data_IF_573513042654
#
_entry.id   IF_573513042654
#
_cell.length_a   1.000
_cell.length_b   1.000
_cell.length_c   1.000
_cell.angle_alpha   90.00
_cell.angle_beta   90.00
_cell.angle_gamma   90.00
#
_symmetry.space_group_name_H-M   'P 1'
#
loop_
_entity.id
_entity.type
_entity.pdbx_description
1 polymer ?
#
# COMPACT_ATOMS: atom_id res chain seq x y z
N UNK A 1 5.00 -1.66 40.81
CA UNK A 1 6.38 -1.64 39.85
C UNK A 1 5.32 -1.46 38.30
N UNK A 2 5.75 -0.12 37.64
CA UNK A 2 5.58 -0.16 36.52
C UNK A 2 6.52 -0.42 35.13
N UNK A 3 5.95 -1.79 35.30
CA UNK A 3 6.85 -2.23 33.86
C UNK A 3 6.00 -1.95 32.32
N UNK A 4 7.28 -2.26 31.49
CA UNK A 4 6.67 -1.90 30.03
C UNK A 4 4.94 -2.48 29.55
N UNK A 5 5.23 -4.31 30.31
CA UNK A 5 3.70 -4.95 30.14
C UNK A 5 2.87 -4.47 30.96
N UNK A 6 2.81 -3.83 32.27
CA UNK A 6 1.91 -3.36 32.61
C UNK A 6 1.50 -1.65 32.40
N UNK A 7 1.77 -1.15 31.12
CA UNK A 7 1.41 -0.17 30.84
C UNK A 7 0.97 -0.77 29.46
N UNK A 8 0.66 -1.98 28.87
CA UNK A 8 0.16 -2.70 28.02
C UNK A 8 0.90 -2.76 27.08
N UNK A 9 2.44 -3.20 27.07
CA UNK A 9 3.20 -3.27 25.81
C UNK A 9 3.78 -4.82 26.14
N UNK A 10 3.39 -5.61 24.99
CA UNK A 10 3.68 -7.16 25.19
C UNK A 10 4.95 -7.06 24.05
N UNK A 11 5.96 -7.46 24.23
CA UNK A 11 7.04 -7.97 23.78
C UNK A 11 6.80 -9.34 23.14
N UNK A 12 6.69 -10.34 23.63
CA UNK A 12 5.78 -11.48 23.46
C UNK A 12 5.60 -11.87 21.85
N UNK A 13 4.27 -11.35 21.88
CA UNK A 13 3.20 -11.03 20.51
C UNK A 13 3.83 -10.00 19.59
N UNK A 14 4.94 -9.43 19.90
CA UNK A 14 6.19 -8.55 18.76
C UNK A 14 6.92 -9.83 18.36
N UNK A 15 7.65 -10.48 18.93
CA UNK A 15 8.32 -11.52 18.28
C UNK A 15 7.86 -13.07 17.47
N UNK A 16 6.69 -13.54 18.19
CA UNK A 16 5.85 -14.09 17.78
C UNK A 16 5.46 -13.56 16.18
N UNK A 17 5.15 -12.11 15.86
CA UNK A 17 4.40 -11.55 14.70
C UNK A 17 5.92 -10.97 13.96
N UNK A 18 7.28 -11.62 14.33
CA UNK A 18 8.26 -11.55 13.48
C UNK A 18 8.57 -12.55 13.36
N UNK A 19 8.62 -13.60 13.71
CA UNK A 19 8.59 -15.35 13.07
C UNK A 19 8.04 -15.52 11.84
N UNK A 20 6.48 -15.38 12.43
CA UNK A 20 5.64 -15.37 11.34
C UNK A 20 5.87 -15.20 9.93
N UNK A 21 6.11 -13.85 10.02
CA UNK A 21 6.05 -13.32 8.76
C UNK A 21 8.08 -12.86 8.01
N UNK A 22 9.28 -13.80 8.97
CA UNK A 22 10.57 -13.88 8.78
C UNK A 22 10.84 -14.41 7.17
N UNK A 23 10.38 -15.71 7.06
CA UNK A 23 10.42 -16.29 5.73
C UNK A 23 9.36 -15.33 4.21
N UNK A 24 8.72 -14.67 4.29
CA UNK A 24 7.74 -14.00 3.41
C UNK A 24 8.63 -13.04 3.36
N UNK A 25 8.73 -12.15 4.21
CA UNK A 25 9.16 -10.67 4.02
C UNK A 25 11.20 -11.31 3.55
N UNK A 26 11.92 -12.49 3.80
CA UNK A 26 12.71 -12.53 3.45
C UNK A 26 12.61 -12.81 1.97
N UNK A 27 11.89 -13.23 1.54
CA UNK A 27 11.04 -13.90 0.10
C UNK A 27 10.95 -12.26 -0.89
N UNK A 28 10.65 -11.61 -0.13
CA UNK A 28 10.62 -10.17 -0.79
C UNK A 28 12.00 -9.21 -1.30
N UNK A 29 12.95 -9.91 -0.72
CA UNK A 29 14.54 -9.47 -0.74
C UNK A 29 15.30 -9.35 -2.24
N UNK A 30 15.71 -8.35 -2.43
CA UNK A 30 16.30 -8.64 -3.48
C UNK A 30 18.29 -8.42 -3.71
N UNK A 31 18.90 -8.67 -4.68
CA UNK A 31 20.40 -8.12 -4.07
C UNK A 31 20.76 -6.95 -3.85
N UNK A 32 19.97 -5.85 -4.25
CA UNK A 32 20.01 -4.54 -3.77
C UNK A 32 19.88 -3.94 -2.28
N UNK A 33 19.35 -4.76 -1.72
CA UNK A 33 19.45 -4.77 -0.36
C UNK A 33 20.76 -5.53 0.56
N UNK A 34 21.05 -4.80 1.08
CA UNK A 34 22.67 -5.16 1.82
C UNK A 34 22.68 -5.44 3.31
N UNK A 35 21.72 -5.70 4.31
CA UNK A 35 21.48 -6.10 5.88
C UNK A 35 19.98 -6.24 5.86
N UNK A 36 20.22 -7.29 6.81
CA UNK A 36 19.10 -8.07 7.42
C UNK A 36 18.24 -6.94 8.00
N UNK A 37 16.86 -7.84 8.37
CA UNK A 37 16.03 -6.87 9.44
C UNK A 37 16.17 -7.10 11.05
N UNK A 38 15.90 -6.01 11.48
CA UNK A 38 16.44 -5.96 13.06
C UNK A 38 17.56 -5.50 13.17
N UNK A 39 18.24 -4.02 12.13
CA UNK A 39 19.17 -3.55 12.67
C UNK A 39 18.56 -2.02 12.59
N UNK A 40 19.58 -1.05 12.96
CA UNK A 40 18.77 0.14 13.50
C UNK A 40 18.18 1.48 12.07
N UNK A 41 18.03 0.34 10.66
CA UNK A 41 17.85 0.83 9.25
C UNK A 41 18.55 -0.31 8.03
N UNK A 42 17.44 -0.03 7.21
CA UNK A 42 17.87 -0.96 5.91
C UNK A 42 18.49 -0.41 4.74
N UNK A 43 19.53 -0.73 4.40
CA UNK A 43 20.51 -0.44 3.10
C UNK A 43 20.11 -0.74 1.88
N UNK A 44 19.37 -0.24 1.24
CA UNK A 44 19.35 0.00 -0.70
C UNK A 44 20.17 0.54 -1.43
N UNK A 45 20.69 -0.45 -2.24
CA UNK A 45 21.88 0.01 -3.20
C UNK A 45 21.29 0.69 -4.54
N UNK A 46 21.48 1.72 -4.97
CA UNK A 46 20.85 1.83 -6.05
C UNK A 46 22.54 1.93 -7.41
N UNK A 47 21.84 1.15 -8.17
CA UNK A 47 23.00 1.04 -9.74
C UNK A 47 22.41 0.72 -11.02
N UNK A 48 22.63 1.04 -11.65
CA UNK A 48 22.45 0.72 -13.26
C UNK A 48 21.46 1.86 -13.92
N UNK A 49 21.60 3.24 -13.26
CA UNK A 49 20.77 4.27 -13.43
C UNK A 49 21.81 5.56 -14.03
N UNK A 50 21.51 6.60 -14.78
CA UNK A 50 22.38 7.68 -15.37
C UNK A 50 21.92 8.86 -14.75
N UNK A 51 20.87 9.23 -14.01
CA UNK A 51 20.35 10.66 -13.66
C UNK A 51 19.28 10.34 -13.29
N UNK A 52 19.58 9.32 -12.07
CA UNK A 52 18.20 8.62 -10.89
C UNK A 52 17.75 9.59 -10.12
N UNK A 53 16.36 9.65 -9.90
CA UNK A 53 15.60 10.59 -9.18
C UNK A 53 14.68 9.66 -8.21
N UNK A 54 14.25 9.89 -6.95
CA UNK A 54 13.94 9.24 -6.28
C UNK A 54 12.24 10.06 -6.02
N UNK A 55 11.34 8.67 -6.20
CA UNK A 55 9.97 9.28 -5.93
C UNK A 55 9.60 8.17 -4.98
N UNK A 56 8.98 9.39 -3.63
CA UNK A 56 8.46 9.04 -2.44
C UNK A 56 7.10 8.77 -2.38
N UNK A 57 6.10 8.16 -1.84
CA UNK A 57 5.38 7.74 -1.47
C UNK A 57 5.20 7.25 -0.20
N UNK A 58 3.85 7.89 0.66
CA UNK A 58 3.25 7.33 1.85
C UNK A 58 1.86 7.28 2.24
N UNK A 59 0.90 6.66 2.08
CA UNK A 59 -0.14 6.32 2.31
C UNK A 59 -0.68 5.19 3.69
N UNK A 60 -2.32 5.67 4.03
CA UNK A 60 -2.96 4.22 4.75
C UNK A 60 -3.98 3.77 4.03
N UNK A 61 -4.66 2.64 4.52
CA UNK A 61 -5.66 1.96 3.94
C UNK A 61 -6.91 2.90 4.64
N UNK A 62 -6.86 3.71 5.64
CA UNK A 62 -8.00 4.11 5.74
C UNK A 62 -9.09 3.76 5.96
N UNK A 63 -10.31 3.78 6.13
CA UNK A 63 -11.35 3.04 6.76
C UNK A 63 -12.29 1.82 6.16
N UNK A 64 -11.38 1.18 5.08
CA UNK A 64 -11.80 -0.01 4.88
C UNK A 64 -11.23 -1.68 5.89
N UNK A 65 -10.27 -0.64 6.49
CA UNK A 65 -9.53 -1.05 7.85
C UNK A 65 -10.81 -1.75 8.82
N UNK A 66 -12.15 -1.02 8.67
CA UNK A 66 -13.16 -1.64 10.11
C UNK A 66 -13.46 -2.39 9.33
N UNK A 67 -14.01 -2.67 8.42
CA UNK A 67 -14.16 -4.03 7.34
C UNK A 67 -13.35 -5.19 7.84
N UNK A 68 -12.51 -4.90 7.83
CA UNK A 68 -11.80 -6.49 7.77
C UNK A 68 -11.51 -6.16 9.44
N UNK A 69 -11.26 -5.70 9.99
CA UNK A 69 -11.62 -6.25 11.37
C UNK A 69 -12.88 -6.21 11.97
N UNK A 70 -13.61 -5.93 11.16
CA UNK A 70 -15.19 -6.78 12.00
C UNK A 70 -15.64 -8.17 11.45
N UNK A 71 -14.79 -8.50 10.12
CA UNK A 71 -14.94 -9.76 9.33
C UNK A 71 -14.20 -10.79 9.71
N UNK A 72 -12.61 -10.39 10.29
CA UNK A 72 -11.65 -11.03 10.57
C UNK A 72 -10.86 -11.79 9.07
N UNK A 73 -10.76 -10.28 8.58
CA UNK A 73 -10.28 -11.04 6.57
C UNK A 73 -9.51 -9.49 7.20
N UNK A 74 -8.01 -9.89 7.09
CA UNK A 74 -6.72 -9.24 6.93
C UNK A 74 -5.78 -8.85 5.98
N UNK A 75 -5.63 -10.26 5.60
CA UNK A 75 -4.65 -10.04 4.70
C UNK A 75 -4.63 -8.97 3.17
N UNK A 76 -5.58 -8.75 2.66
CA UNK A 76 -6.29 -8.26 1.72
C UNK A 76 -5.47 -6.85 2.27
N UNK A 77 -6.00 -6.25 3.08
CA UNK A 77 -5.62 -4.57 4.37
C UNK A 77 -3.74 -4.32 3.93
N UNK A 78 -3.18 -5.73 4.03
CA UNK A 78 -1.53 -5.13 3.57
C UNK A 78 -1.60 -4.94 1.72
N UNK A 79 -2.37 -5.68 1.05
CA UNK A 79 -2.35 -5.26 -0.14
C UNK A 79 -2.58 -4.15 -0.56
N UNK A 80 -3.87 -3.72 -0.33
CA UNK A 80 -4.15 -2.54 -0.17
C UNK A 80 -3.46 -1.08 0.20
N UNK A 81 -2.67 -1.30 1.60
CA UNK A 81 -1.68 -0.06 1.85
C UNK A 81 -0.43 -0.02 1.02
N UNK A 82 0.11 -1.14 0.49
CA UNK A 82 1.16 -1.40 -0.93
C UNK A 82 0.37 -0.77 -1.91
N UNK A 83 -0.50 -0.83 -2.75
CA UNK A 83 -1.27 -0.55 -3.62
C UNK A 83 -1.41 1.48 -3.61
N UNK A 84 -1.92 1.66 -2.44
CA UNK A 84 -1.98 2.96 -2.40
C UNK A 84 -0.85 3.89 -2.56
N UNK A 85 0.33 3.74 -2.09
CA UNK A 85 1.36 4.22 -2.07
C UNK A 85 2.25 3.82 -3.39
N UNK A 86 2.39 2.78 -3.92
CA UNK A 86 2.98 1.93 -4.86
C UNK A 86 2.26 2.51 -6.16
N UNK A 87 0.96 2.69 -6.53
CA UNK A 87 0.21 3.30 -7.57
C UNK A 87 0.10 4.79 -7.65
N UNK A 88 0.63 5.81 -6.66
CA UNK A 88 0.54 6.76 -6.79
C UNK A 88 2.30 7.19 -7.44
N UNK A 89 3.30 6.43 -7.10
CA UNK A 89 4.39 6.60 -7.27
C UNK A 89 4.32 6.27 -8.85
N UNK A 90 4.10 5.17 -9.15
CA UNK A 90 3.74 4.70 -10.43
C UNK A 90 3.24 5.82 -11.60
N UNK A 91 2.35 6.91 -11.29
CA UNK A 91 1.71 7.72 -11.76
C UNK A 91 3.13 8.97 -12.35
N UNK A 92 4.11 8.63 -11.79
CA UNK A 92 5.88 9.47 -12.23
C UNK A 92 6.52 8.55 -13.19
N UNK A 93 5.77 7.07 -13.24
CA UNK A 93 6.90 6.06 -14.36
C UNK A 93 7.87 5.77 -13.25
N UNK A 94 8.15 5.82 -12.04
CA UNK A 94 8.45 5.28 -11.02
C UNK A 94 8.39 3.63 -10.89
N UNK A 95 9.63 3.23 -10.49
CA UNK A 95 9.99 1.79 -10.56
C UNK A 95 9.84 1.42 -8.98
N UNK A 96 8.90 0.68 -8.23
CA UNK A 96 9.06 0.76 -6.68
C UNK A 96 10.29 -0.34 -6.88
N UNK A 97 10.89 0.42 -5.71
CA UNK A 97 12.48 -0.16 -5.31
C UNK A 97 12.40 -1.10 -4.08
N UNK A 98 11.59 -0.61 -3.05
CA UNK A 98 11.46 -0.99 -1.64
C UNK A 98 9.93 -0.07 -0.89
N UNK A 99 9.51 -1.13 -0.03
CA UNK A 99 8.66 -0.86 0.97
C UNK A 99 8.88 -0.82 2.71
N UNK A 100 8.31 0.34 3.39
CA UNK A 100 8.22 0.32 4.71
C UNK A 100 6.66 -0.14 5.74
N UNK A 101 6.69 -0.36 6.27
CA UNK A 101 5.29 -0.40 7.18
C UNK A 101 5.53 -0.04 8.34
N UNK A 102 4.39 0.49 8.81
CA UNK A 102 4.05 0.99 10.28
C UNK A 102 2.77 0.46 10.51
N UNK A 103 2.83 -0.07 11.28
CA UNK A 103 1.32 -1.08 12.36
C UNK A 103 0.98 -0.51 13.56
N UNK A 104 -0.31 0.54 14.38
CA UNK A 104 -0.15 0.98 15.26
C UNK A 104 -1.51 -0.16 15.92
N UNK A 105 -1.10 -0.56 17.26
CA UNK A 105 -2.59 -1.57 17.35
C UNK A 105 -3.04 -0.99 19.02
N UNK A 106 -4.21 -1.28 19.53
CA UNK A 106 -4.53 -1.01 20.86
C UNK A 106 -3.70 -2.48 21.83
N UNK A 107 -3.78 -3.60 21.10
CA UNK A 107 -3.31 -4.47 21.72
C UNK A 107 -2.94 -5.35 20.51
N UNK A 108 -1.59 -5.77 20.81
CA UNK A 108 -0.90 -6.50 19.30
C UNK A 108 -1.56 -8.09 19.70
N UNK A 109 -2.21 -8.43 18.28
CA UNK A 109 -2.87 -9.69 18.24
C UNK A 109 -1.24 -10.11 16.83
N UNK A 110 -0.71 -11.13 17.12
CA UNK A 110 0.48 -11.80 16.40
C UNK A 110 0.19 -12.14 15.02
N UNK A 111 -1.19 -12.60 15.09
CA UNK A 111 -2.03 -13.88 14.10
C UNK A 111 -2.62 -12.37 12.75
N UNK A 112 -3.26 -11.56 13.73
CA UNK A 112 -3.51 -10.17 12.85
C UNK A 112 -2.46 -9.46 12.18
N UNK A 113 -1.36 -9.08 12.92
CA UNK A 113 -0.30 -8.16 12.46
C UNK A 113 0.35 -9.13 11.50
N UNK A 114 0.58 -10.39 11.43
CA UNK A 114 1.41 -11.61 10.33
C UNK A 114 0.16 -11.19 9.28
N UNK A 115 -0.99 -11.49 8.90
CA UNK A 115 -1.67 -11.69 8.34
C UNK A 115 -1.39 -10.09 7.04
N UNK A 116 -2.09 -8.73 7.76
CA UNK A 116 -1.44 -8.04 6.77
C UNK A 116 -0.10 -7.63 6.59
N UNK A 117 1.15 -8.26 7.20
CA UNK A 117 2.14 -8.03 6.32
C UNK A 117 2.50 -9.14 5.96
N UNK A 118 1.89 -9.87 5.28
CA UNK A 118 1.95 -11.27 4.46
C UNK A 118 1.22 -10.85 3.12
N UNK A 119 0.52 -10.39 3.47
CA UNK A 119 -0.16 -9.02 2.35
C UNK A 119 0.52 -8.12 1.49
N UNK A 120 1.00 -7.17 2.65
CA UNK A 120 1.78 -6.53 2.05
C UNK A 120 3.07 -7.36 0.88
N UNK A 121 3.97 -7.98 1.96
CA UNK A 121 4.73 -9.17 1.09
C UNK A 121 4.63 -9.68 -0.71
N UNK A 122 3.32 -10.08 -0.48
CA UNK A 122 2.94 -10.83 -1.77
C UNK A 122 2.67 -9.42 -2.91
N UNK A 123 2.18 -8.20 -2.31
CA UNK A 123 2.01 -6.93 -2.94
C UNK A 123 3.14 -6.56 -3.75
N UNK A 124 4.10 -6.78 -2.82
CA UNK A 124 5.76 -6.27 -2.52
C UNK A 124 6.29 -7.22 -3.76
N UNK A 125 6.30 -8.71 -3.72
CA UNK A 125 7.21 -9.65 -4.71
C UNK A 125 6.49 -9.14 -5.88
N UNK A 126 5.24 -9.35 -6.57
CA UNK A 126 4.61 -8.92 -7.23
C UNK A 126 4.84 -7.88 -8.00
N UNK A 127 5.20 -6.77 -7.56
CA UNK A 127 5.92 -5.52 -7.92
C UNK A 127 7.12 -5.40 -7.83
N UNK A 128 8.10 -6.28 -7.92
CA UNK A 128 9.56 -6.43 -7.41
C UNK A 128 10.31 -5.50 -6.94
N UNK A 129 9.07 -4.98 -5.61
CA UNK A 129 9.62 -4.59 -4.46
C UNK A 129 9.83 -5.02 -2.92
N UNK A 130 11.03 -4.85 -2.80
CA UNK A 130 11.42 -5.54 -1.28
C UNK A 130 11.01 -4.42 -0.21
N UNK A 131 10.16 -5.31 1.04
CA UNK A 131 9.85 -5.30 2.16
C UNK A 131 11.47 -4.86 3.02
N UNK A 132 11.74 -3.53 2.93
CA UNK A 132 12.91 -3.71 3.87
C UNK A 132 13.32 -3.34 5.55
N UNK A 133 11.84 -3.17 6.04
CA UNK A 133 11.54 -2.31 7.23
C UNK A 133 10.26 -2.28 7.82
N UNK A 134 10.11 -2.30 9.05
CA UNK A 134 8.67 -1.87 9.52
C UNK A 134 9.13 -1.39 11.09
N UNK A 135 7.96 -1.39 11.11
CA UNK A 135 7.52 -0.82 13.30
C UNK A 135 6.00 -1.22 13.52
N UNK A 136 6.28 -2.33 14.47
CA UNK A 136 4.57 -2.62 15.44
C UNK A 136 4.41 -1.76 16.60
N UNK A 137 3.61 -0.87 16.96
CA UNK A 137 3.59 -0.08 17.96
C UNK A 137 2.25 -0.16 18.92
N UNK A 138 2.39 -1.28 19.51
CA UNK A 138 1.07 -1.55 20.66
C UNK A 138 1.35 0.16 21.55
N UNK A 139 -0.20 0.87 21.75
CA UNK A 139 -0.81 1.94 22.09
C UNK A 139 -1.91 2.13 22.35
N UNK A 140 -1.56 1.58 24.03
CA UNK A 140 -2.98 0.80 24.51
C UNK A 140 -3.67 2.52 25.51
N UNK A 141 -4.94 3.02 25.16
CA UNK A 141 -4.92 4.09 25.79
C UNK A 141 -4.90 5.02 24.50
N UNK A 142 -4.47 4.79 23.21
CA UNK A 142 -4.83 5.51 22.26
C UNK A 142 -5.59 4.94 20.90
N UNK A 143 -5.77 3.54 20.84
CA UNK A 143 -5.90 3.03 20.24
C UNK A 143 -7.63 1.58 20.89
N UNK A 144 -8.44 1.25 20.43
CA UNK A 144 -9.35 0.47 21.30
C UNK A 144 -8.90 -0.96 21.14
N UNK A 145 -9.14 -2.03 21.91
CA UNK A 145 -8.61 -3.28 22.05
C UNK A 145 -9.44 -4.07 20.61
N UNK A 146 -8.22 -4.45 19.96
CA UNK A 146 -8.93 -5.02 18.27
C UNK A 146 -8.81 -3.96 16.89
N UNK A 147 -8.95 -2.75 17.67
CA UNK A 147 -8.39 -1.47 16.35
C UNK A 147 -7.08 -1.36 15.97
N UNK A 148 -6.67 -1.68 14.72
CA UNK A 148 -5.26 -1.20 13.60
C UNK A 148 -5.31 -0.20 13.00
N UNK A 149 -4.43 0.35 12.68
CA UNK A 149 -3.89 1.28 12.07
C UNK A 149 -2.52 0.92 11.37
N UNK A 150 -2.48 0.69 9.62
CA UNK A 150 -1.67 0.86 9.01
C UNK A 150 -1.31 2.25 8.17
N UNK A 151 0.06 2.08 8.13
CA UNK A 151 0.57 3.39 7.10
C UNK A 151 1.62 2.20 6.38
N UNK A 152 1.94 2.90 4.88
CA UNK A 152 2.47 2.31 4.01
C UNK A 152 3.38 3.39 4.04
N UNK A 153 5.15 2.87 2.98
CA UNK A 153 5.95 4.04 2.60
C UNK A 153 7.01 3.61 1.39
N UNK A 154 6.70 3.80 0.35
CA UNK A 154 7.20 3.17 -0.75
C UNK A 154 7.89 4.08 -1.36
N UNK A 155 9.56 3.75 -1.85
CA UNK A 155 10.43 4.40 -2.29
C UNK A 155 10.52 3.68 -3.92
N UNK A 156 10.29 4.41 -4.99
CA UNK A 156 10.92 3.76 -6.09
C UNK A 156 11.79 5.07 -6.93
N UNK A 157 11.41 4.78 -8.31
CA UNK A 157 13.42 5.45 -9.10
C UNK A 157 12.65 5.53 -10.32
N UNK A 158 13.27 6.48 -11.24
CA UNK A 158 13.39 6.69 -12.33
C UNK A 158 14.37 7.68 -13.23
N UNK A 159 14.71 7.45 -14.31
CA UNK A 159 15.54 8.32 -14.89
C UNK A 159 14.78 9.79 -15.11
N UNK A 160 15.80 10.77 -14.65
CA UNK A 160 15.08 12.50 -14.74
C UNK A 160 14.36 12.61 -15.90
N UNK A 161 14.67 12.24 -16.82
CA UNK A 161 14.41 12.60 -18.32
C UNK A 161 13.05 11.45 -18.92
N UNK A 162 13.17 10.83 -18.28
CA UNK A 162 11.63 9.69 -18.40
C UNK A 162 10.53 10.11 -17.41
N UNK A 163 10.84 11.33 -16.10
CA UNK A 163 9.53 11.16 -15.25
C UNK A 163 8.17 11.78 -15.82
N UNK A 164 7.36 11.24 -15.67
CA UNK A 164 6.10 11.53 -16.24
C UNK A 164 5.34 12.88 -15.52
N UNK A 165 4.94 13.76 -15.52
CA UNK A 165 4.63 14.80 -14.78
C UNK A 165 3.04 15.64 -15.28
N UNK A 166 2.83 15.14 -16.81
CA UNK A 166 1.45 15.76 -17.34
C UNK A 166 1.89 17.07 -18.39
N UNK A 167 3.14 17.36 -18.38
CA UNK A 167 3.62 18.70 -18.76
C UNK A 167 3.26 18.41 -20.23
N UNK A 168 3.55 16.92 -20.68
CA UNK A 168 3.48 16.94 -22.19
C UNK A 168 2.35 16.50 -22.61
N UNK A 169 1.22 16.78 -21.95
CA UNK A 169 -0.76 16.75 -22.28
C UNK A 169 -1.03 17.86 -23.31
N UNK A 170 -1.36 17.62 -24.21
CA UNK A 170 -2.02 18.21 -25.06
C UNK A 170 -3.58 18.08 -25.47
N UNK A 171 -4.14 19.37 -26.57
CA UNK A 171 -5.43 19.03 -26.61
C UNK A 171 -5.66 17.96 -27.68
N UNK A 172 -6.48 17.07 -27.61
CA UNK A 172 -6.32 15.76 -28.75
C UNK A 172 -6.07 14.32 -28.39
N UNK A 173 -5.33 14.48 -27.03
CA UNK A 173 -4.89 13.55 -26.31
C UNK A 173 -5.78 12.43 -25.96
N UNK A 174 -5.49 11.26 -25.99
CA UNK A 174 -6.44 9.92 -25.83
C UNK A 174 -6.48 9.28 -24.21
N UNK A 175 -7.63 10.06 -23.34
CA UNK A 175 -7.34 9.13 -22.18
C UNK A 175 -8.10 7.54 -21.94
N UNK A 176 -6.86 6.64 -21.83
CA UNK A 176 -7.07 5.86 -21.44
C UNK A 176 -7.51 5.02 -20.00
N UNK A 177 -8.59 4.30 -19.87
CA UNK A 177 -8.96 4.13 -18.40
C UNK A 177 -8.73 2.21 -18.05
N UNK A 178 -7.75 2.30 -17.11
CA UNK A 178 -7.69 0.76 -16.20
C UNK A 178 -8.56 1.07 -15.55
N UNK A 179 -9.20 -0.55 -15.46
CA UNK A 179 -10.48 -1.07 -14.39
C UNK A 179 -9.82 -1.21 -12.95
N UNK A 180 -10.66 -0.23 -12.18
CA UNK A 180 -10.70 -0.54 -11.17
C UNK A 180 -11.13 -2.43 -10.75
N UNK A 181 -10.80 -2.93 -8.96
CA UNK A 181 -10.96 -4.33 -8.65
C UNK A 181 -12.44 -3.90 -7.76
N UNK A 182 -12.59 -3.10 -7.65
CA UNK A 182 -14.19 -2.37 -6.78
C UNK A 182 -13.93 -1.09 -6.61
N UNK A 183 -13.83 -0.65 -4.94
CA UNK A 183 -14.07 0.81 -4.12
C UNK A 183 -12.82 0.92 -4.06
N UNK A 184 -11.34 -0.19 -4.18
CA UNK A 184 -10.55 0.30 -4.19
C UNK A 184 -10.23 0.35 -1.95
N UNK A 185 -9.25 1.58 -1.96
CA UNK A 185 -8.95 2.17 -0.42
C UNK A 185 -9.87 3.44 -0.56
N UNK A 186 -11.04 3.46 -1.23
CA UNK A 186 -11.49 4.91 -0.88
C UNK A 186 -12.94 4.67 -0.53
N UNK A 187 -13.61 5.71 0.09
CA UNK A 187 -14.94 6.09 0.35
C UNK A 187 -15.60 4.81 1.35
N UNK A 188 -14.75 4.37 2.05
CA UNK A 188 -15.20 3.31 3.20
C UNK A 188 -16.05 4.11 3.90
N UNK A 189 -15.89 4.83 4.23
CA UNK A 189 -16.90 5.59 5.24
C UNK A 189 -18.24 6.12 4.86
N UNK A 190 -18.24 6.24 3.22
CA UNK A 190 -20.39 6.39 3.13
C UNK A 190 -20.61 4.74 3.00
N UNK A 191 -19.59 3.89 2.41
CA UNK A 191 -19.68 2.46 2.07
C UNK A 191 -20.43 1.84 2.89
N UNK A 192 -19.57 2.05 4.42
CA UNK A 192 -20.24 1.61 5.80
C UNK A 192 -21.32 2.85 6.57
N UNK A 193 -21.61 3.39 5.93
CA UNK A 193 -23.10 4.21 5.67
C UNK A 193 -24.65 3.89 5.45
N UNK A 194 -23.85 3.23 4.17
CA UNK A 194 -24.93 2.82 3.27
C UNK A 194 -25.30 1.09 3.20
N UNK A 195 -24.27 0.52 3.51
CA UNK A 195 -24.08 -1.05 3.62
C UNK A 195 -24.34 -1.54 5.12
N UNK A 196 -25.08 -1.36 5.96
CA UNK A 196 -25.04 -1.89 7.27
C UNK A 196 -25.16 -3.40 7.87
N UNK A 197 -25.41 -3.90 6.70
CA UNK A 197 -24.72 -5.83 7.39
C UNK A 197 -23.78 -5.98 5.95
N UNK A 198 -22.82 -6.43 6.43
CA UNK A 198 -21.88 -6.73 5.55
C UNK A 198 -21.65 -8.16 5.23
N UNK A 199 -22.33 -8.63 6.25
CA UNK A 199 -22.74 -10.16 6.37
C UNK A 199 -24.03 -10.83 4.88
N UNK A 200 -24.76 -9.60 4.28
CA UNK A 200 -25.72 -9.80 3.92
C UNK A 200 -25.15 -10.57 2.08
N UNK A 201 -25.99 -11.39 1.35
CA UNK A 201 -25.51 -12.50 0.36
C UNK A 201 -25.62 -11.15 -1.08
N UNK A 202 -24.68 -11.33 -1.45
CA UNK A 202 -24.68 -10.14 -2.53
C UNK A 202 -23.73 -11.03 -3.61
N UNK A 203 -24.68 -11.24 -4.33
CA UNK A 203 -23.89 -11.90 -6.02
C UNK A 203 -23.45 -13.02 -6.21
N UNK A 204 -24.42 -13.67 -4.96
CA UNK A 204 -23.90 -15.21 -4.52
C UNK A 204 -22.56 -15.44 -3.24
N UNK A 205 -22.24 -14.31 -2.18
CA UNK A 205 -20.97 -14.21 -1.45
C UNK A 205 -21.55 -13.35 -0.56
N UNK A 206 -20.82 -13.25 0.74
CA UNK A 206 -21.10 -12.52 1.99
C UNK A 206 -20.88 -11.09 1.00
N UNK A 207 -21.63 -9.98 1.32
CA UNK A 207 -21.22 -8.71 0.74
C UNK A 207 -19.63 -7.92 1.26
N UNK A 208 -19.39 -8.56 2.30
CA UNK A 208 -17.64 -8.38 3.17
C UNK A 208 -16.65 -8.47 1.96
N UNK A 209 -16.88 -9.64 1.04
CA UNK A 209 -15.74 -10.28 0.11
C UNK A 209 -16.07 -9.27 -0.95
N UNK A 210 -16.85 -8.85 -1.44
CA UNK A 210 -17.04 -8.06 -2.73
C UNK A 210 -16.01 -6.20 -2.20
N UNK A 211 -16.32 -5.99 -0.53
CA UNK A 211 -16.19 -5.12 -0.41
C UNK A 211 -14.38 -5.01 -0.01
N UNK A 212 -14.30 -6.18 0.42
CA UNK A 212 -12.27 -6.28 0.84
C UNK A 212 -11.81 -6.96 -0.45
N UNK A 213 -11.97 -7.36 -1.95
CA UNK A 213 -11.11 -6.96 -2.98
C UNK A 213 -10.40 -5.81 -3.29
N UNK A 214 -8.97 -6.62 -3.19
CA UNK A 214 -7.34 -5.64 -2.52
C UNK A 214 -8.03 -4.87 -4.11
N UNK A 215 -7.29 -3.57 -3.60
CA UNK A 215 -6.87 -2.68 -4.62
C UNK A 215 -5.86 -3.33 -5.85
N UNK A 216 -5.93 -2.99 -7.41
CA UNK A 216 -5.50 -3.15 -7.93
C UNK A 216 -4.41 -2.54 -8.36
N UNK A 217 -3.03 -3.51 -8.22
CA UNK A 217 -1.57 -3.12 -8.40
C UNK A 217 -1.18 -2.33 -10.26
N UNK A 218 -0.72 -1.59 -10.85
CA UNK A 218 -0.83 -1.05 -12.13
C UNK A 218 0.54 -1.04 -12.51
N UNK A 219 1.86 -1.33 -11.74
CA UNK A 219 2.94 -0.69 -12.14
C UNK A 219 2.82 -1.83 -13.62
N UNK A 220 3.13 -3.48 -13.69
CA UNK A 220 3.53 -4.15 -14.84
C UNK A 220 2.44 -3.64 -15.89
N UNK A 221 1.02 -3.57 -15.37
CA UNK A 221 0.50 -3.08 -16.83
C UNK A 221 1.02 -1.53 -17.31
N UNK A 222 1.17 -0.56 -16.47
CA UNK A 222 1.85 1.00 -17.05
C UNK A 222 3.13 0.35 -17.58
N UNK A 223 4.43 -0.66 -16.95
CA UNK A 223 5.54 -0.69 -17.78
C UNK A 223 4.99 -1.48 -19.14
N UNK A 224 4.16 -2.13 -19.21
CA UNK A 224 3.42 -2.90 -20.34
C UNK A 224 3.64 -2.06 -21.38
N UNK A 225 3.04 -0.96 -21.21
CA UNK A 225 2.22 0.02 -21.86
C UNK A 225 3.01 0.71 -22.08
N UNK A 226 4.24 1.58 -21.50
CA UNK A 226 5.33 2.24 -21.20
C UNK A 226 6.39 1.47 -22.70
N UNK A 227 6.05 -0.02 -22.91
CA UNK A 227 7.09 -0.54 -24.31
C UNK A 227 6.64 -0.35 -25.61
N UNK A 228 5.12 -0.02 -25.39
CA UNK A 228 4.45 0.00 -26.41
C UNK A 228 3.47 1.48 -27.17
N UNK A 229 3.74 2.47 -26.02
CA UNK A 229 3.43 3.62 -26.51
C UNK A 229 3.98 4.99 -25.62
N UNK A 230 3.80 6.16 -25.93
CA UNK A 230 4.29 6.99 -24.95
C UNK A 230 3.25 7.66 -23.69
N UNK A 231 3.43 8.02 -22.62
CA UNK A 231 2.49 7.90 -22.02
C UNK A 231 2.63 9.87 -21.35
N UNK A 232 2.05 10.72 -21.73
CA UNK A 232 2.20 12.14 -21.36
C UNK A 232 1.65 12.31 -20.06
N UNK A 233 0.95 11.58 -19.44
CA UNK A 233 0.30 11.62 -18.00
C UNK A 233 -0.91 10.22 -17.45
N UNK A 234 -0.42 10.29 -15.91
CA UNK A 234 -0.83 9.12 -15.75
C UNK A 234 -1.82 10.02 -14.00
N UNK A 235 -3.36 9.02 -13.87
CA UNK A 235 -3.34 9.84 -12.66
C UNK A 235 -4.10 8.89 -12.13
N UNK A 236 -4.15 8.62 -10.63
CA UNK A 236 -4.47 7.53 -9.47
C UNK A 236 -5.22 8.24 -9.81
N UNK A 237 -6.50 7.49 -9.33
CA UNK A 237 -8.29 7.77 -8.99
C UNK A 237 -8.16 7.26 -7.81
N UNK A 238 -7.94 7.78 -6.93
CA UNK A 238 -8.37 7.60 -5.42
C UNK A 238 -9.88 8.57 -4.38
N UNK A 239 -9.31 9.60 -3.64
CA UNK A 239 -10.28 9.90 -2.85
C UNK A 239 -10.82 11.32 -3.72
N UNK A 240 -12.15 11.67 -3.97
CA UNK A 240 -12.40 12.43 -4.94
C UNK A 240 -12.82 11.80 -6.24
N UNK A 241 -12.34 10.76 -6.40
CA UNK A 241 -12.59 10.36 -7.56
C UNK A 241 -12.60 10.83 -9.09
N UNK A 242 -12.28 11.50 -10.08
CA UNK A 242 -12.26 11.63 -11.26
C UNK A 242 -12.22 13.58 -11.44
N UNK A 243 -12.89 13.61 -10.31
CA UNK A 243 -13.36 15.52 -10.07
C UNK A 243 -11.76 16.00 -9.44
N UNK A 244 -11.28 15.30 -8.77
CA UNK A 244 -10.49 15.89 -8.23
C UNK A 244 -9.08 15.06 -8.28
N UNK A 245 -9.05 13.98 -8.62
CA UNK A 245 -7.43 13.35 -9.18
C UNK A 245 -6.64 13.94 -10.69
N UNK A 246 -7.99 14.04 -11.87
CA UNK A 246 -7.48 13.89 -13.23
C UNK A 246 -7.34 15.44 -13.41
N UNK A 247 -7.75 16.34 -13.26
CA UNK A 247 -7.46 17.59 -13.11
C UNK A 247 -5.93 18.05 -12.56
N UNK A 248 -5.05 17.14 -11.45
CA UNK A 248 -4.00 16.97 -10.73
C UNK A 248 -2.95 16.97 -11.88
N UNK A 249 -2.99 16.46 -13.08
CA UNK A 249 -1.81 16.51 -14.02
C UNK A 249 -2.52 16.91 -15.82
N UNK A 250 -3.54 17.74 -15.40
CA UNK A 250 -3.82 18.42 -16.53
C UNK A 250 -3.52 19.94 -16.37
N UNK A 251 -2.64 20.28 -17.74
CA UNK A 251 -1.91 21.64 -17.59
C UNK A 251 -2.82 22.45 -17.97
N UNK A 252 -2.57 23.95 -17.52
CA UNK A 252 -2.92 25.43 -17.01
C UNK A 252 -3.83 25.25 -18.67
N UNK A 253 -5.42 25.72 -18.71
CA UNK A 253 -5.70 26.12 -19.86
C UNK A 253 -5.90 24.86 -21.04
N UNK A 254 -6.09 23.94 -20.50
CA UNK A 254 -6.57 22.39 -21.43
C UNK A 254 -8.19 22.20 -21.07
#
# INVERSE_FOLDING_TARGET
>A
MNTYKSAGVDKEEGYKAVDKIKSAVSATQNKNVLNNIGSFGAFYEISGYKNPVLVSGTDGVGTKLRIALDTGNYRTIGIDCFAMCANDIVCHGAKPLFFLDYLACGKLDADVAAEIVLGMTEACQDNQCALIGGETAEMPGMYQAGDYDVAGFCVGIVEKDEIIDGSEIKKGDKLIALPSSGFHSNGFSLVRKIFTDVNEEFEGKPLYETLLEPTRLYYRSIQKIRGEMTLCGIAHITGGGLIENVPRIIPDGL
#
